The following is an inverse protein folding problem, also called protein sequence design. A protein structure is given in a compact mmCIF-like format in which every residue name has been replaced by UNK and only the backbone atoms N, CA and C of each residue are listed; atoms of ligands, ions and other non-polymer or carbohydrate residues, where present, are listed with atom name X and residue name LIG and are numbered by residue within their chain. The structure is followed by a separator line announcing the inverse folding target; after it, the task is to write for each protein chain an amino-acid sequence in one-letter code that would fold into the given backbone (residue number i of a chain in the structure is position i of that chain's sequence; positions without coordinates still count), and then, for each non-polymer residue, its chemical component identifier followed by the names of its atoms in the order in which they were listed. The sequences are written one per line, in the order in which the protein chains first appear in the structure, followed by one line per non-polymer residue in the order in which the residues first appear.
data_IF_348715895300
#
_entry.id   IF_348715895300
#
_cell.length_a   1.000
_cell.length_b   1.000
_cell.length_c   1.000
_cell.angle_alpha   90.00
_cell.angle_beta   90.00
_cell.angle_gamma   90.00
#
_symmetry.space_group_name_H-M   'P 1'
#
loop_
_entity.id
_entity.type
_entity.pdbx_description
1 polymer ?
#
# COMPACT_ATOMS: atom_id res chain seq x y z
N UNK A 1 7.58 16.69 4.59
CA UNK A 1 8.10 17.49 3.45
C UNK A 1 7.26 17.46 2.60
N UNK A 2 6.74 18.79 1.92
CA UNK A 2 6.17 18.49 0.77
C UNK A 2 6.27 17.79 -0.42
N UNK A 3 6.78 17.42 -0.68
CA UNK A 3 7.30 16.50 -2.20
C UNK A 3 6.74 14.95 -1.71
N UNK A 4 7.03 14.57 -0.20
CA UNK A 4 6.46 13.20 -0.06
C UNK A 4 5.35 13.24 0.67
N UNK A 5 4.35 14.19 0.80
CA UNK A 5 3.02 14.23 1.16
C UNK A 5 2.73 14.19 -0.26
N UNK A 6 2.82 15.10 -1.42
CA UNK A 6 2.11 15.08 -2.50
C UNK A 6 2.84 13.85 -2.99
N UNK A 7 3.58 13.24 -3.29
CA UNK A 7 3.76 11.31 -3.67
C UNK A 7 2.83 10.49 -3.11
N UNK A 8 2.73 10.75 -1.79
CA UNK A 8 1.41 9.71 -0.70
C UNK A 8 0.14 10.23 -1.43
N UNK A 9 -0.42 11.30 -1.87
CA UNK A 9 -2.18 11.48 -2.41
C UNK A 9 -1.74 11.12 -3.82
N UNK A 10 -0.39 11.30 -4.22
CA UNK A 10 -0.40 10.65 -5.80
C UNK A 10 -1.42 9.32 -6.07
N UNK A 11 -0.58 8.13 -4.45
CA UNK A 11 -1.29 6.80 -5.13
C UNK A 11 -2.99 6.62 -5.13
N UNK A 12 -3.31 7.49 -3.82
CA UNK A 12 -4.82 7.53 -3.64
C UNK A 12 -5.53 8.10 -5.07
N UNK A 13 -4.86 8.89 -6.18
CA UNK A 13 -5.83 9.51 -7.46
C UNK A 13 -5.80 8.05 -8.17
N UNK A 14 -4.90 6.97 -7.96
CA UNK A 14 -5.16 6.08 -9.28
C UNK A 14 -6.25 5.16 -8.87
N UNK A 15 -7.46 5.44 -7.59
CA UNK A 15 -8.10 4.33 -7.29
C UNK A 15 -9.26 5.33 -6.80
N UNK A 16 -9.49 6.61 -6.94
CA UNK A 16 -10.64 7.59 -6.51
C UNK A 16 -11.79 7.25 -5.79
N UNK A 17 -11.98 6.82 -4.60
CA UNK A 17 -13.20 6.52 -4.33
C UNK A 17 -14.18 7.82 -3.97
N UNK A 18 -13.76 8.38 -3.97
CA UNK A 18 -14.67 9.80 -3.27
C UNK A 18 -15.35 9.74 -2.02
N UNK A 19 -14.74 8.56 -1.12
CA UNK A 19 -15.04 8.56 0.12
C UNK A 19 -13.71 8.90 1.27
N UNK A 20 -13.61 8.52 2.27
CA UNK A 20 -12.29 9.02 3.42
C UNK A 20 -11.99 7.76 3.45
N UNK A 21 -12.29 6.21 3.03
CA UNK A 21 -11.99 5.39 3.69
C UNK A 21 -10.70 4.34 2.70
N UNK A 22 -9.74 4.75 2.98
CA UNK A 22 -8.91 3.63 2.79
C UNK A 22 -8.13 2.26 3.62
N UNK A 23 -8.17 0.95 3.11
CA UNK A 23 -7.37 0.00 3.60
C UNK A 23 -6.29 -0.17 3.96
N UNK A 24 -5.95 -0.82 4.62
CA UNK A 24 -3.99 -0.85 4.68
C UNK A 24 -2.82 -0.89 3.55
N UNK A 25 -3.76 -1.84 2.62
CA UNK A 25 -2.66 -2.06 1.04
C UNK A 25 -2.52 -0.62 0.72
N UNK A 26 -4.02 0.43 0.50
CA UNK A 26 -4.02 1.66 0.13
C UNK A 26 -2.85 2.82 0.35
N UNK A 27 -2.72 2.78 2.07
CA UNK A 27 -2.18 3.66 2.70
C UNK A 27 -0.54 3.34 2.41
N UNK A 28 -0.81 1.49 2.43
CA UNK A 28 0.56 0.86 2.37
C UNK A 28 1.33 1.45 1.46
N UNK A 29 0.74 1.24 0.44
CA UNK A 29 1.14 1.66 -0.79
C UNK A 29 1.73 2.90 -0.80
N UNK A 30 0.72 4.05 -0.42
CA UNK A 30 0.63 5.44 -0.80
C UNK A 30 2.64 5.84 0.65
N UNK A 31 2.27 4.82 1.10
CA UNK A 31 3.71 5.23 2.14
C UNK A 31 4.83 4.96 1.46
N UNK A 32 4.53 3.27 1.01
CA UNK A 32 5.72 2.52 0.38
C UNK A 32 6.17 3.50 -1.02
N UNK A 33 5.48 4.03 -1.71
CA UNK A 33 5.98 5.25 -2.73
C UNK A 33 6.51 6.22 -2.75
N UNK A 34 5.94 6.84 -1.83
CA UNK A 34 6.38 8.03 -0.96
C UNK A 34 8.15 8.62 -1.06
N UNK A 35 7.92 7.81 -0.14
CA UNK A 35 9.55 6.96 1.02
C UNK A 35 10.54 6.66 -0.21
N UNK A 36 10.04 5.70 -0.99
CA UNK A 36 10.60 5.47 -2.13
C UNK A 36 11.51 6.49 -3.33
N UNK A 37 9.95 7.41 -3.39
CA UNK A 37 10.38 8.30 -4.48
C UNK A 37 11.09 9.56 -4.41
N UNK A 38 11.35 9.72 -2.60
CA UNK A 38 11.98 10.98 -1.84
C UNK A 38 13.82 10.27 -1.73
N UNK A 39 13.51 8.79 -1.17
CA UNK A 39 15.22 8.46 -1.35
C UNK A 39 15.61 8.37 -2.28
N UNK A 40 15.22 7.85 -3.60
CA UNK A 40 15.48 7.80 -5.05
C UNK A 40 15.58 9.56 -5.42
N UNK A 41 14.99 10.33 -5.78
CA UNK A 41 15.22 11.98 -5.83
C UNK A 41 16.12 13.11 -5.20
N UNK A 42 16.05 12.44 -3.98
CA UNK A 42 16.68 13.50 -2.99
C UNK A 42 17.59 12.67 -2.03
N UNK A 43 17.82 11.29 -2.41
CA UNK A 43 18.87 10.80 -1.00
C UNK A 43 18.63 11.36 0.78
N UNK A 44 17.22 11.03 0.93
CA UNK A 44 16.92 11.25 2.00
C UNK A 44 15.78 10.45 2.25
N UNK A 45 16.03 9.90 3.71
CA UNK A 45 14.95 8.85 4.15
C UNK A 45 14.10 10.26 5.27
N UNK A 46 12.75 9.70 5.08
CA UNK A 46 11.68 10.85 6.20
C UNK A 46 11.30 9.56 6.45
N UNK A 47 10.98 10.27 8.17
CA UNK A 47 10.78 9.48 9.44
C UNK A 47 8.54 9.43 8.97
N UNK A 48 8.65 7.82 9.24
CA UNK A 48 6.69 8.11 9.67
C UNK A 48 6.51 8.76 10.91
N UNK A 49 5.49 9.46 10.39
CA UNK A 49 4.87 9.92 11.46
C UNK A 49 3.73 9.13 12.28
N UNK A 50 3.49 7.94 12.24
CA UNK A 50 2.69 7.33 13.16
C UNK A 50 3.71 5.83 12.56
N UNK A 51 3.21 4.81 14.08
CA UNK A 51 3.32 3.67 13.78
C UNK A 51 2.69 2.83 12.69
N UNK A 52 1.18 3.17 12.80
CA UNK A 52 0.54 2.68 12.03
C UNK A 52 0.81 2.74 10.28
N UNK A 53 1.56 3.64 9.75
CA UNK A 53 2.17 4.01 8.29
C UNK A 53 3.10 3.06 8.31
N UNK A 54 4.25 2.92 9.14
CA UNK A 54 5.47 1.81 9.30
C UNK A 54 5.22 0.86 8.93
N UNK A 55 4.03 0.00 9.68
CA UNK A 55 3.22 -1.08 9.84
C UNK A 55 2.83 -1.47 8.09
N UNK A 56 2.15 -0.73 7.73
CA UNK A 56 1.53 -0.77 6.19
C UNK A 56 2.53 -0.72 5.18
N UNK A 57 3.36 0.44 5.61
CA UNK A 57 4.13 0.34 4.45
C UNK A 57 5.58 -1.40 4.61
N UNK A 58 5.52 -1.93 5.76
CA UNK A 58 5.75 -3.36 5.85
C UNK A 58 5.56 -4.24 5.34
N UNK A 59 4.03 -4.21 5.22
CA UNK A 59 3.16 -5.55 4.66
C UNK A 59 3.42 -5.22 3.57
N UNK A 60 3.18 -4.16 2.87
CA UNK A 60 3.24 -3.67 1.46
C UNK A 60 4.87 -4.11 0.74
N UNK A 61 5.60 -4.18 1.67
CA UNK A 61 6.99 -4.30 1.00
C UNK A 61 6.85 -5.89 1.19
N UNK A 62 6.29 -6.96 2.41
CA UNK A 62 6.25 -8.27 1.97
C UNK A 62 5.67 -8.65 0.63
N UNK A 63 4.19 -8.17 0.59
CA UNK A 63 3.83 -7.97 -0.79
C UNK A 63 4.47 -8.16 -2.16
N UNK A 64 5.38 -6.90 -1.92
CA UNK A 64 5.83 -6.45 -3.31
C UNK A 64 7.54 -7.37 -3.66
N UNK A 65 8.09 -8.00 -2.17
CA UNK A 65 9.09 -8.87 -2.49
C UNK A 65 8.29 -10.20 -2.89
N UNK A 66 7.50 -10.59 -2.76
CA UNK A 66 6.78 -11.97 -3.60
C UNK A 66 6.85 -11.90 -5.07
N UNK A 67 5.92 -10.50 -5.66
CA UNK A 67 5.97 -10.32 -6.63
C UNK A 67 5.66 -8.29 -6.62
N UNK A 68 6.56 -8.28 -7.44
CA UNK A 68 6.88 -6.52 -7.98
C UNK A 68 5.61 -6.44 -8.78
N UNK A 69 4.99 -7.20 -9.15
CA UNK A 69 3.96 -6.14 -9.92
C UNK A 69 2.79 -6.50 -9.38
N UNK A 70 2.66 -7.42 -8.20
CA UNK A 70 1.79 -7.84 -7.30
C UNK A 70 0.15 -6.82 -6.99
N UNK A 71 0.52 -5.45 -7.15
CA UNK A 71 -0.83 -4.38 -7.12
C UNK A 71 -1.34 -4.84 -8.75
N UNK A 72 -0.55 -4.72 -9.68
CA UNK A 72 -0.99 -4.64 -11.07
C UNK A 72 -1.73 -5.73 -11.46
N UNK A 73 -1.43 -7.11 -10.43
CA UNK A 73 -1.83 -8.11 -10.51
C UNK A 73 -3.19 -7.95 -10.13
N UNK A 74 -3.41 -7.89 -8.50
CA UNK A 74 -4.29 -7.66 -7.93
C UNK A 74 -5.66 -6.51 -8.81
N UNK A 75 -5.54 -5.55 -9.59
CA UNK A 75 -5.88 -4.65 -9.96
C UNK A 75 -6.62 -5.20 -11.07
N UNK A 76 -6.32 -6.30 -11.87
CA UNK A 76 -7.07 -6.77 -12.42
C UNK A 76 -8.14 -7.15 -12.64
N UNK A 77 -8.12 -8.32 -11.02
CA UNK A 77 -9.22 -8.77 -10.43
C UNK A 77 -10.85 -7.71 -9.36
N UNK A 78 -9.82 -6.53 -9.16
CA UNK A 78 -10.50 -5.38 -8.09
C UNK A 78 -9.73 -3.98 -8.81
N UNK A 79 -10.60 -3.45 -9.42
CA UNK A 79 -10.03 -2.06 -10.03
C UNK A 79 -9.86 -1.29 -8.51
N UNK A 80 -10.45 -1.11 -7.54
CA UNK A 80 -10.08 -0.11 -6.50
C UNK A 80 -9.55 -0.99 -5.24
N UNK A 81 -8.66 -0.05 -4.99
CA UNK A 81 -7.39 -1.00 -4.04
C UNK A 81 -7.99 -1.36 -2.84
N UNK A 82 -8.78 -0.17 -2.61
CA UNK A 82 -9.51 -0.32 -1.00
C UNK A 82 -10.20 -1.42 -0.58
N UNK A 83 -10.90 -2.27 -2.14
CA UNK A 83 -12.13 -3.65 -2.04
C UNK A 83 -11.04 -4.45 -1.98
N UNK A 84 -9.67 -4.44 -2.40
CA UNK A 84 -8.90 -5.96 -2.57
C UNK A 84 -9.25 -6.59 -1.30
N UNK A 85 -9.28 -7.49 -1.34
CA UNK A 85 -9.82 -8.76 -0.25
C UNK A 85 -8.90 -9.44 0.01
N UNK A 86 -8.80 -10.03 1.27
CA UNK A 86 -7.61 -10.95 1.70
C UNK A 86 -7.75 -12.26 0.74
N UNK A 87 -8.94 -12.61 0.46
CA UNK A 87 -9.43 -13.93 -0.57
C UNK A 87 -8.70 -13.83 -1.46
N UNK A 88 -8.66 -12.30 -2.33
CA UNK A 88 -8.19 -12.27 -3.92
C UNK A 88 -7.05 -11.99 -3.21
N UNK A 89 -5.76 -11.48 -2.09
CA UNK A 89 -4.68 -11.36 -2.06
C UNK A 89 -4.37 -12.86 -1.93
N UNK A 90 -4.54 -13.86 -1.32
CA UNK A 90 -3.86 -15.30 -1.10
C UNK A 90 -4.44 -15.88 -2.38
N UNK A 91 -5.57 -15.54 -2.90
CA UNK A 91 -5.74 -16.72 -3.92
C UNK A 91 -4.71 -16.26 -5.47
N UNK A 92 -4.44 -15.32 -5.48
CA UNK A 92 -3.23 -14.59 -6.29
C UNK A 92 -1.74 -14.79 -5.78
N UNK A 93 -1.35 -14.77 -4.59
CA UNK A 93 -0.45 -15.15 -3.90
C UNK A 93 -0.99 -16.53 -2.85
N UNK A 94 -0.75 -17.25 -3.15
CA UNK A 94 -1.15 -18.23 -2.19
C UNK A 94 0.34 -18.70 -1.19
N UNK A 95 1.93 -18.43 -1.43
CA UNK A 95 2.63 -18.44 -0.96
C UNK A 95 2.59 -17.01 0.71
N UNK A 96 2.02 -15.78 0.31
CA UNK A 96 1.86 -15.47 1.19
C UNK A 96 1.25 -15.18 2.49
N UNK A 97 1.82 -15.23 3.72
CA UNK A 97 0.99 -15.23 4.78
C UNK A 97 -0.27 -14.61 4.93
N UNK A 98 -1.42 -15.82 5.49
CA UNK A 98 -3.25 -15.60 5.22
C UNK A 98 -3.02 -14.07 6.34
N UNK A 99 -2.42 -14.22 7.16
CA UNK A 99 -2.06 -12.72 8.34
C UNK A 99 -1.67 -11.47 7.74
N UNK A 100 -1.07 -11.87 6.63
CA UNK A 100 -0.35 -10.46 6.15
C UNK A 100 -1.52 -10.25 4.98
N UNK A 101 -2.04 -11.14 4.78
CA UNK A 101 -3.36 -10.35 3.67
C UNK A 101 -4.38 -10.20 3.84
N UNK A 102 -4.37 -10.94 5.14
CA UNK A 102 -5.90 -10.16 6.23
C UNK A 102 -5.67 -8.51 6.52
N UNK A 103 -4.22 -8.69 6.95
CA UNK A 103 -3.99 -7.30 7.76
C UNK A 103 -3.88 -5.87 6.89
N UNK A 104 -3.85 -6.67 5.41
CA UNK A 104 -3.47 -5.57 4.10
C UNK A 104 -4.76 -5.16 3.65
N UNK A 105 -5.76 -6.08 3.74
CA UNK A 105 -7.34 -6.11 3.71
C UNK A 105 -8.09 -5.52 4.75
N UNK A 106 -7.60 -5.47 5.77
CA UNK A 106 -8.18 -4.36 6.79
C UNK A 106 -8.66 -3.43 6.59
N UNK A 107 -9.51 -2.70 7.27
CA UNK A 107 -9.43 -0.70 7.31
C UNK A 107 -8.34 -0.43 8.10
N UNK A 108 -7.85 0.81 7.64
CA UNK A 108 -6.43 1.68 8.03
C UNK A 108 -6.83 2.82 9.42
N UNK A 109 -6.11 2.32 10.24
CA UNK A 109 -6.35 2.96 11.38
C UNK A 109 -4.89 3.73 11.48
N UNK A 110 -5.34 5.12 11.99
CA UNK A 110 -4.05 5.98 12.66
C UNK A 110 -3.70 5.93 13.66
#
# INVERSE_FOLDING_TARGET
MACYQLAHECVHLLSPTGARVANTLEEGLATYFAHKYVLEEFGRDVPNSYTSYAEAKNLVAELLAVDSDAVKILRQAETTISKITAEQITTAYPSLNPATAAALAAPFVR
#
